data_IF_047134395737
#
_entry.id   IF_047134395737
#
_cell.length_a   1.000
_cell.length_b   1.000
_cell.length_c   1.000
_cell.angle_alpha   90.00
_cell.angle_beta   90.00
_cell.angle_gamma   90.00
#
_symmetry.space_group_name_H-M   'P 1'
#
loop_
_entity.id
_entity.type
_entity.pdbx_description
1 polymer ?
#
# COMPACT_ATOMS: atom_id res chain seq x y z
N UNK A 1 93.32 12.00 -46.60
CA UNK A 1 93.22 10.43 -46.13
C UNK A 1 92.70 10.32 -44.94
N UNK A 2 91.31 9.37 -45.04
CA UNK A 2 90.87 8.84 -44.18
C UNK A 2 91.10 9.39 -42.74
N UNK A 3 89.46 9.38 -41.76
CA UNK A 3 89.23 9.02 -40.88
C UNK A 3 89.23 8.55 -40.04
N UNK A 4 89.54 8.82 -38.94
CA UNK A 4 89.15 7.83 -37.57
C UNK A 4 88.17 8.78 -36.63
N UNK A 5 87.13 8.21 -36.67
CA UNK A 5 86.24 8.86 -35.37
C UNK A 5 86.65 8.76 -34.07
N UNK A 6 86.56 9.47 -33.30
CA UNK A 6 86.53 9.18 -31.41
C UNK A 6 84.95 9.01 -31.13
N UNK A 7 84.34 7.96 -31.08
CA UNK A 7 83.63 7.72 -30.23
C UNK A 7 83.56 7.95 -28.73
N UNK A 8 83.00 8.96 -28.12
CA UNK A 8 82.73 9.15 -27.32
C UNK A 8 81.30 9.08 -26.60
N UNK A 9 81.69 7.53 -25.59
CA UNK A 9 80.34 7.14 -25.12
C UNK A 9 79.79 8.16 -24.31
N UNK A 10 78.83 9.30 -24.63
CA UNK A 10 78.52 10.03 -23.36
C UNK A 10 77.19 9.09 -22.51
N UNK A 11 77.81 8.12 -21.74
CA UNK A 11 76.94 7.51 -20.28
C UNK A 11 75.94 9.06 -20.02
N UNK A 12 75.08 9.25 -20.41
CA UNK A 12 74.04 9.49 -19.72
C UNK A 12 73.09 8.65 -19.56
N UNK A 13 73.82 8.78 -17.91
CA UNK A 13 73.48 8.27 -16.72
C UNK A 13 71.77 9.14 -16.60
N UNK A 14 70.57 8.63 -16.85
CA UNK A 14 69.42 9.03 -16.71
C UNK A 14 69.06 8.45 -14.88
N UNK A 15 69.39 9.81 -14.43
CA UNK A 15 69.22 9.45 -12.80
C UNK A 15 67.43 9.36 -13.03
N UNK A 16 66.99 8.22 -12.56
CA UNK A 16 65.71 8.17 -13.03
C UNK A 16 65.58 8.29 -10.96
N UNK A 17 65.10 9.80 -10.59
CA UNK A 17 64.43 9.61 -9.49
C UNK A 17 64.01 7.81 -8.51
N UNK A 18 65.03 7.25 -7.44
CA UNK A 18 64.66 6.41 -6.87
C UNK A 18 63.36 6.13 -6.62
N UNK A 19 62.17 5.61 -7.13
CA UNK A 19 60.71 5.38 -7.12
C UNK A 19 60.96 4.57 -6.34
N UNK A 20 60.13 4.66 -4.79
CA UNK A 20 60.04 3.97 -3.59
C UNK A 20 59.54 2.81 -4.05
N UNK A 21 60.35 1.82 -3.53
CA UNK A 21 59.63 0.39 -4.26
C UNK A 21 58.61 -0.32 -3.42
N UNK A 22 57.87 0.35 -2.68
CA UNK A 22 56.29 -0.11 -2.28
C UNK A 22 55.69 -0.52 -2.93
N UNK A 23 55.27 -1.82 -3.08
CA UNK A 23 54.20 -3.07 -3.96
C UNK A 23 53.26 -3.50 -3.20
N UNK A 24 51.97 -3.71 -3.19
CA UNK A 24 51.11 -4.68 -2.72
C UNK A 24 51.62 -5.61 -3.33
N UNK A 25 51.55 -6.69 -2.31
CA UNK A 25 51.95 -8.19 -2.95
C UNK A 25 50.77 -9.22 -3.11
N UNK A 26 49.61 -8.98 -2.45
CA UNK A 26 48.31 -9.74 -2.49
C UNK A 26 47.39 -9.38 -3.88
N UNK A 27 46.26 -10.30 -4.53
CA UNK A 27 45.40 -10.29 -5.08
C UNK A 27 44.67 -9.67 -4.34
N UNK A 28 43.38 -8.62 -4.69
CA UNK A 28 42.33 -7.40 -3.45
C UNK A 28 41.10 -8.43 -4.14
N UNK A 29 40.25 -8.90 -2.72
CA UNK A 29 39.02 -9.02 -3.26
C UNK A 29 38.31 -7.36 -2.96
N UNK A 30 37.69 -7.13 -3.98
CA UNK A 30 37.12 -5.59 -4.58
C UNK A 30 35.74 -6.03 -3.17
N UNK A 31 35.31 -7.62 -2.88
CA UNK A 31 34.13 -6.91 -2.08
C UNK A 31 34.49 -8.44 -0.67
N UNK A 32 34.56 -7.49 0.63
CA UNK A 32 34.25 -8.61 1.57
C UNK A 32 32.64 -9.00 2.05
N UNK A 33 32.27 -9.96 1.83
CA UNK A 33 30.99 -10.56 2.76
C UNK A 33 30.91 -11.11 3.97
N UNK A 34 30.38 -10.86 4.91
CA UNK A 34 30.05 -11.30 6.18
C UNK A 34 29.04 -11.43 6.71
N UNK A 35 28.52 -12.79 7.20
CA UNK A 35 27.24 -12.52 8.29
C UNK A 35 27.01 -11.55 9.59
N UNK A 36 26.03 -11.21 9.88
CA UNK A 36 25.97 -10.53 11.09
C UNK A 36 26.18 -11.32 12.15
N UNK A 37 27.28 -10.72 13.44
CA UNK A 37 28.10 -11.48 14.47
C UNK A 37 29.36 -12.23 14.28
N UNK A 38 29.66 -12.39 13.02
CA UNK A 38 31.09 -13.11 12.37
C UNK A 38 31.71 -11.61 12.32
N UNK A 39 33.46 -12.29 12.84
CA UNK A 39 34.49 -11.05 12.44
C UNK A 39 34.60 -10.91 10.99
N UNK A 40 35.10 -9.93 10.61
CA UNK A 40 35.35 -9.19 9.51
C UNK A 40 36.28 -9.00 9.60
N UNK A 41 37.78 -9.24 8.34
CA UNK A 41 38.92 -9.00 8.26
C UNK A 41 39.64 -8.65 7.17
N UNK A 42 40.15 -7.46 6.78
CA UNK A 42 40.44 -7.05 5.84
C UNK A 42 42.04 -6.93 5.97
N UNK A 43 42.97 -7.38 4.97
CA UNK A 43 44.48 -8.12 5.12
C UNK A 43 45.03 -7.73 3.85
N UNK A 44 46.08 -6.94 3.73
CA UNK A 44 46.52 -6.92 2.62
C UNK A 44 48.17 -6.94 2.65
N UNK A 45 49.27 -7.84 2.40
CA UNK A 45 50.61 -7.53 2.16
C UNK A 45 51.17 -6.41 1.16
N UNK A 46 51.91 -5.99 1.48
CA UNK A 46 52.87 -4.96 0.92
C UNK A 46 54.35 -5.32 1.37
N UNK A 47 55.29 -5.12 0.18
CA UNK A 47 56.47 -4.95 0.61
C UNK A 47 56.99 -3.51 0.27
N UNK A 48 58.32 -3.17 1.09
CA UNK A 48 58.74 -2.11 1.49
C UNK A 48 60.52 -2.90 0.86
N UNK A 49 61.55 -1.85 0.54
CA UNK A 49 62.37 -2.06 0.35
C UNK A 49 62.83 -1.34 1.97
N UNK A 50 63.30 -2.24 3.12
CA UNK A 50 63.46 -2.28 4.27
C UNK A 50 64.71 -1.64 4.47
N UNK A 51 65.87 -1.51 4.06
CA UNK A 51 67.17 -0.85 4.38
C UNK A 51 66.90 0.96 3.90
N UNK A 52 65.83 1.40 2.54
CA UNK A 52 66.41 2.33 2.20
C UNK A 52 65.01 3.15 2.63
N UNK A 53 63.37 1.92 3.21
CA UNK A 53 62.24 2.92 3.18
C UNK A 53 61.97 2.54 4.73
N UNK A 54 60.89 3.02 5.09
CA UNK A 54 60.23 2.96 6.46
C UNK A 54 58.46 2.91 6.16
N UNK A 55 57.86 2.73 6.82
CA UNK A 55 56.13 2.86 6.73
C UNK A 55 56.75 3.69 7.84
N UNK A 56 55.90 5.06 7.76
CA UNK A 56 56.03 6.69 8.67
C UNK A 56 54.73 6.38 9.08
N UNK A 57 53.33 6.03 7.96
CA UNK A 57 51.88 6.32 8.68
C UNK A 57 51.09 4.89 8.37
N UNK A 58 49.89 4.09 8.82
CA UNK A 58 49.19 3.49 8.46
C UNK A 58 48.09 3.85 9.15
N UNK A 59 47.20 4.45 7.85
CA UNK A 59 45.80 4.78 8.86
C UNK A 59 44.65 4.29 8.42
N UNK A 60 43.68 3.47 8.38
CA UNK A 60 41.93 3.10 7.77
C UNK A 60 40.74 4.20 8.18
N UNK A 61 40.53 4.45 7.01
CA UNK A 61 39.22 4.84 6.97
C UNK A 61 38.24 4.06 6.39
N UNK A 62 36.74 4.72 7.39
CA UNK A 62 35.78 3.99 6.56
C UNK A 62 34.98 4.97 6.12
N UNK A 63 34.05 4.42 4.97
CA UNK A 63 33.56 5.67 4.58
C UNK A 63 31.78 4.41 4.71
N UNK A 64 30.84 5.03 6.05
CA UNK A 64 30.01 3.77 6.28
C UNK A 64 28.48 4.59 6.54
N UNK A 65 27.30 4.74 5.65
CA UNK A 65 26.85 5.43 5.72
C UNK A 65 26.70 6.74 5.14
N UNK A 66 27.48 6.31 3.92
CA UNK A 66 27.91 8.23 3.23
C UNK A 66 28.73 8.82 4.05
N UNK A 67 29.33 8.82 6.03
CA UNK A 67 29.67 9.31 6.03
C UNK A 67 31.46 8.63 6.31
N UNK A 68 32.76 9.44 6.14
CA UNK A 68 33.92 9.25 6.44
C UNK A 68 34.18 9.25 8.17
N UNK A 69 34.37 8.19 8.34
CA UNK A 69 34.89 7.92 9.78
C UNK A 69 36.60 7.45 10.15
N UNK A 70 37.56 8.57 11.05
CA UNK A 70 38.71 8.21 11.15
C UNK A 70 38.18 6.85 12.09
N UNK A 71 38.71 5.50 11.56
CA UNK A 71 39.08 4.41 12.23
C UNK A 71 39.78 4.41 12.98
N UNK A 72 40.66 4.91 13.46
CA UNK A 72 41.76 5.25 14.12
C UNK A 72 42.06 5.86 15.87
N UNK A 73 40.35 6.50 15.79
CA UNK A 73 40.28 6.46 16.82
C UNK A 73 38.72 6.23 17.97
N UNK A 74 37.70 5.98 16.74
CA UNK A 74 36.11 5.72 16.97
C UNK A 74 35.89 3.80 16.68
N UNK A 75 35.77 3.61 17.90
CA UNK A 75 35.20 2.02 18.16
C UNK A 75 35.07 1.13 17.17
N UNK A 76 36.32 0.50 17.43
CA UNK A 76 37.07 -1.28 16.79
C UNK A 76 37.44 -1.93 17.74
N UNK A 77 36.56 -2.70 18.17
CA UNK A 77 37.08 -3.43 19.30
C UNK A 77 38.57 -4.12 19.24
N UNK A 78 39.29 -3.40 20.22
CA UNK A 78 41.07 -4.11 20.21
C UNK A 78 41.57 -3.93 18.79
N UNK A 79 42.53 -2.68 18.42
CA UNK A 79 43.67 -3.34 17.63
C UNK A 79 44.82 -4.40 18.47
N UNK A 80 45.06 -5.05 17.88
CA UNK A 80 46.45 -5.51 18.66
C UNK A 80 47.45 -4.30 17.32
N UNK A 81 47.55 -3.45 17.73
CA UNK A 81 48.84 -2.39 17.16
C UNK A 81 49.88 -3.39 18.03
N UNK A 82 51.07 -4.19 17.18
CA UNK A 82 52.17 -4.43 17.78
C UNK A 82 53.12 -2.64 17.91
N UNK A 83 53.03 -2.85 18.77
CA UNK A 83 54.32 -1.28 18.56
C UNK A 83 55.90 -1.73 17.94
N UNK A 84 56.34 -3.02 17.69
CA UNK A 84 57.10 -3.41 17.84
C UNK A 84 56.93 -4.22 16.20
N UNK A 85 57.84 -3.16 15.08
CA UNK A 85 58.32 -3.94 13.67
C UNK A 85 56.71 -4.68 13.03
N UNK A 86 55.63 -3.69 11.89
CA UNK A 86 54.55 -4.71 11.63
C UNK A 86 55.12 -5.90 10.57
N UNK A 87 54.67 -6.97 11.83
CA UNK A 87 55.68 -8.30 11.58
C UNK A 87 54.99 -8.76 10.10
N UNK A 88 55.79 -8.86 9.09
CA UNK A 88 55.47 -9.53 7.61
C UNK A 88 54.95 -8.30 6.95
N UNK A 89 55.18 -7.21 6.85
CA UNK A 89 54.41 -5.86 5.54
C UNK A 89 52.93 -6.34 5.76
N UNK A 90 52.04 -5.92 6.33
CA UNK A 90 50.65 -6.66 6.44
C UNK A 90 50.04 -5.42 6.83
N UNK A 91 49.10 -5.06 6.34
CA UNK A 91 47.99 -4.20 6.70
C UNK A 91 46.67 -4.71 6.97
N UNK A 92 46.28 -4.74 8.22
CA UNK A 92 45.41 -5.59 8.86
C UNK A 92 43.98 -4.88 9.60
N UNK A 93 43.08 -4.76 9.57
CA UNK A 93 41.78 -3.92 10.10
C UNK A 93 40.95 -5.44 10.60
N UNK A 94 40.52 -5.49 11.65
CA UNK A 94 40.03 -7.02 12.00
C UNK A 94 38.52 -5.93 12.69
N UNK A 95 37.65 -6.39 12.57
CA UNK A 95 35.89 -6.37 12.69
C UNK A 95 35.15 -7.46 13.70
N UNK A 96 35.48 -7.28 15.16
CA UNK A 96 35.25 -8.33 15.86
C UNK A 96 33.89 -9.37 15.73
N UNK A 97 32.81 -8.51 15.63
CA UNK A 97 31.45 -8.78 15.37
C UNK A 97 30.65 -7.41 14.13
N UNK A 98 30.31 -8.34 12.88
CA UNK A 98 29.72 -7.13 12.16
C UNK A 98 28.36 -7.31 12.24
N UNK A 99 27.96 -5.92 12.34
CA UNK A 99 26.69 -5.13 12.52
C UNK A 99 26.17 -4.51 10.97
N UNK A 100 24.90 -4.82 10.76
CA UNK A 100 24.47 -3.97 9.21
C UNK A 100 24.47 -2.60 9.31
N UNK A 101 24.63 -1.94 10.23
CA UNK A 101 25.34 -0.54 9.92
C UNK A 101 27.18 -0.19 9.56
N UNK A 102 27.72 -1.28 9.92
CA UNK A 102 29.22 -1.46 9.54
C UNK A 102 29.57 -1.83 8.12
N UNK A 103 28.13 -2.02 6.84
CA UNK A 103 28.95 -1.77 6.07
C UNK A 103 29.23 -0.69 5.15
N UNK A 104 29.71 -0.79 4.15
CA UNK A 104 30.65 0.21 3.56
C UNK A 104 31.85 0.34 3.01
N UNK A 105 32.82 1.03 2.56
CA UNK A 105 34.10 1.05 2.20
C UNK A 105 34.93 1.28 3.02
N UNK A 106 35.81 0.56 3.11
CA UNK A 106 36.95 0.74 3.61
C UNK A 106 38.62 0.44 3.24
N UNK A 107 39.12 1.28 3.23
CA UNK A 107 40.39 1.99 2.79
C UNK A 107 41.38 2.26 3.77
N UNK A 108 42.34 1.31 3.37
CA UNK A 108 44.27 1.42 4.18
C UNK A 108 44.78 2.37 2.94
N UNK A 109 45.64 3.49 4.22
CA UNK A 109 46.34 4.16 3.44
C UNK A 109 47.70 4.16 3.89
N UNK A 110 48.21 3.24 2.98
CA UNK A 110 50.21 3.12 4.37
C UNK A 110 51.02 4.73 3.33
N UNK A 111 51.40 5.15 4.50
CA UNK A 111 52.64 6.28 3.90
C UNK A 111 53.69 5.55 4.38
N UNK A 112 54.84 5.64 3.19
CA UNK A 112 56.02 4.70 3.50
C UNK A 112 57.25 5.98 3.26
N UNK A 113 58.23 6.34 3.79
CA UNK A 113 59.16 7.45 3.62
C UNK A 113 60.87 6.75 3.73
N UNK A 114 61.44 7.80 2.32
CA UNK A 114 63.25 7.31 2.71
C UNK A 114 63.40 7.51 3.99
N UNK A 115 64.47 6.88 4.16
CA UNK A 115 65.23 6.81 5.33
C UNK A 115 66.38 7.85 5.63
N UNK A 116 67.44 8.27 4.99
CA UNK A 116 68.26 8.86 4.89
C UNK A 116 68.35 9.55 3.45
N UNK A 117 67.76 10.63 3.17
CA UNK A 117 67.73 11.58 1.74
C UNK A 117 68.21 13.02 2.89
N UNK A 118 68.73 13.82 1.92
CA UNK A 118 68.65 14.60 2.23
C UNK A 118 67.41 15.74 2.20
N UNK A 119 66.76 15.17 1.25
CA UNK A 119 65.14 15.79 1.35
C UNK A 119 64.14 14.30 0.91
N UNK A 120 63.52 14.47 2.63
CA UNK A 120 62.57 12.79 2.15
C UNK A 120 61.64 12.82 1.07
N UNK A 121 61.56 11.35 0.53
CA UNK A 121 60.10 11.23 -0.03
C UNK A 121 59.45 10.40 0.49
N UNK A 122 57.94 10.50 0.40
CA UNK A 122 57.38 10.32 0.86
C UNK A 122 56.33 9.57 -0.56
N UNK A 123 55.51 8.31 -0.40
CA UNK A 123 54.62 7.82 -0.98
C UNK A 123 53.41 7.32 -0.36
N UNK A 124 52.22 7.69 -0.71
CA UNK A 124 50.87 7.28 0.17
C UNK A 124 50.55 6.19 -1.03
N UNK A 125 50.20 5.02 -0.56
CA UNK A 125 50.27 3.75 -1.39
C UNK A 125 48.28 3.54 -0.64
N UNK A 126 47.39 3.46 -1.41
CA UNK A 126 46.15 3.18 -1.17
C UNK A 126 45.42 2.06 -1.69
N UNK A 127 44.15 1.14 -0.71
CA UNK A 127 43.27 0.40 -1.21
C UNK A 127 42.28 0.05 -0.27
N UNK A 128 41.38 -0.16 -1.43
CA UNK A 128 40.09 -0.32 -0.87
C UNK A 128 39.38 -1.86 -0.84
N UNK A 129 38.02 -2.18 -0.06
CA UNK A 129 37.45 -2.86 -0.19
C UNK A 129 35.98 -2.47 0.34
N UNK A 130 34.93 -3.11 -0.16
CA UNK A 130 33.25 -2.82 0.15
C UNK A 130 32.84 -4.15 0.89
N UNK A 131 32.99 -3.70 2.33
CA UNK A 131 32.03 -4.71 3.27
C UNK A 131 31.03 -4.33 3.26
N UNK A 132 30.40 -5.93 3.19
CA UNK A 132 28.60 -5.97 2.81
C UNK A 132 28.44 -6.99 3.64
N UNK A 133 27.65 -6.67 4.78
CA UNK A 133 27.28 -7.54 5.81
C UNK A 133 25.20 -7.97 5.39
N UNK A 134 25.80 -9.34 5.54
CA UNK A 134 24.31 -10.16 5.39
C UNK A 134 23.93 -10.45 6.44
N UNK A 135 22.50 -10.84 6.48
CA UNK A 135 22.05 -11.44 7.73
C UNK A 135 20.91 -12.75 6.99
N UNK A 136 20.55 -13.43 8.03
CA UNK A 136 20.21 -15.05 7.60
C UNK A 136 18.49 -14.37 8.04
N UNK A 137 17.74 -14.76 6.83
CA UNK A 137 16.34 -14.94 7.35
C UNK A 137 15.64 -15.80 8.46
N UNK A 138 14.83 -15.37 9.14
CA UNK A 138 14.11 -16.18 10.01
C UNK A 138 12.65 -16.26 9.92
N UNK A 139 12.19 -17.39 10.83
CA UNK A 139 10.37 -17.42 10.85
C UNK A 139 10.11 -18.27 12.07
N UNK A 140 8.98 -18.58 12.32
CA UNK A 140 8.68 -19.00 13.41
C UNK A 140 8.50 -20.30 13.00
N UNK A 141 9.40 -21.28 14.15
CA UNK A 141 10.47 -22.36 13.97
C UNK A 141 11.01 -22.72 13.45
N UNK A 142 11.69 -21.95 12.45
CA UNK A 142 13.11 -22.26 11.99
C UNK A 142 13.13 -23.39 10.47
N UNK A 143 11.51 -22.99 10.29
CA UNK A 143 10.80 -24.16 9.10
C UNK A 143 9.88 -23.29 8.08
N UNK A 144 9.98 -23.36 6.75
CA UNK A 144 8.48 -23.02 6.05
C UNK A 144 7.38 -24.57 6.18
N UNK A 145 6.57 -23.59 6.07
CA UNK A 145 4.92 -24.35 6.04
C UNK A 145 4.48 -24.00 4.82
N UNK A 146 4.07 -25.04 4.19
CA UNK A 146 3.45 -24.38 2.80
C UNK A 146 1.82 -24.98 3.19
N UNK A 147 0.80 -23.84 2.58
CA UNK A 147 -0.75 -24.20 3.17
C UNK A 147 -1.46 -23.91 1.73
N UNK A 148 -2.70 -24.84 1.56
CA UNK A 148 -3.50 -24.45 0.74
C UNK A 148 -4.62 -23.18 1.48
N UNK A 149 -4.45 -21.95 0.68
CA UNK A 149 -5.31 -21.05 1.79
C UNK A 149 -6.96 -21.61 1.67
N UNK A 150 -7.27 -21.55 2.39
CA UNK A 150 -9.10 -21.82 2.73
C UNK A 150 -10.35 -21.16 1.95
N UNK A 151 -9.52 -19.75 1.58
CA UNK A 151 -10.63 -18.90 0.56
C UNK A 151 -9.72 -18.54 -0.99
N UNK A 152 -10.72 -19.14 -1.45
CA UNK A 152 -10.15 -18.29 -2.89
C UNK A 152 -9.94 -16.74 -2.92
N UNK A 153 -9.29 -16.29 -4.00
CA UNK A 153 -9.05 -14.86 -3.86
C UNK A 153 -9.27 -14.12 -5.37
N UNK A 154 -10.27 -13.18 -5.38
CA UNK A 154 -10.80 -12.14 -6.45
C UNK A 154 -9.52 -11.87 -6.50
N UNK A 155 -9.11 -12.21 -8.27
CA UNK A 155 -7.94 -11.14 -9.12
C UNK A 155 -8.49 -10.36 -10.35
N UNK A 156 -8.17 -9.22 -10.54
CA UNK A 156 -8.90 -8.45 -11.49
C UNK A 156 -7.92 -8.20 -12.25
N UNK A 157 -8.22 -8.56 -13.41
CA UNK A 157 -7.15 -8.25 -14.53
C UNK A 157 -7.24 -7.21 -15.76
N UNK A 158 -7.85 -5.78 -15.31
CA UNK A 158 -8.40 -4.91 -16.50
C UNK A 158 -9.98 -4.88 -15.74
N UNK A 159 -10.68 -5.13 -17.07
CA UNK A 159 -12.21 -5.51 -16.81
C UNK A 159 -12.69 -6.69 -16.16
N UNK A 160 -11.88 -7.53 -15.76
CA UNK A 160 -12.38 -9.08 -15.82
C UNK A 160 -11.84 -9.34 -14.31
N UNK A 161 -12.84 -9.78 -13.40
CA UNK A 161 -12.36 -10.49 -12.08
C UNK A 161 -12.29 -12.20 -11.92
N UNK A 162 -11.50 -13.22 -11.46
CA UNK A 162 -11.42 -14.19 -11.58
C UNK A 162 -11.04 -14.37 -10.31
N UNK A 163 -12.21 -15.88 -9.51
CA UNK A 163 -11.81 -16.20 -8.29
C UNK A 163 -10.40 -17.01 -8.98
N UNK A 164 -9.29 -17.19 -8.02
CA UNK A 164 -8.21 -18.11 -8.06
C UNK A 164 -8.00 -19.06 -6.79
N UNK A 165 -7.34 -19.89 -6.25
CA UNK A 165 -6.62 -20.39 -5.09
C UNK A 165 -5.36 -19.31 -4.81
N UNK A 166 -5.47 -19.64 -3.65
CA UNK A 166 -3.70 -18.80 -3.10
C UNK A 166 -3.30 -20.39 -2.59
N UNK A 167 -2.03 -20.25 -2.89
CA UNK A 167 -0.81 -21.20 -1.64
C UNK A 167 -0.20 -20.24 -0.86
N UNK A 168 0.36 -20.27 0.10
CA UNK A 168 0.81 -19.36 0.78
C UNK A 168 2.00 -20.57 1.49
N UNK A 169 3.41 -19.47 1.68
CA UNK A 169 4.63 -20.74 2.09
C UNK A 169 5.50 -19.75 3.38
N UNK A 170 5.87 -20.05 4.32
CA UNK A 170 6.32 -19.55 5.67
C UNK A 170 5.45 -18.68 6.31
N UNK A 171 6.35 -18.45 7.11
CA UNK A 171 6.03 -17.11 8.58
C UNK A 171 7.30 -16.36 8.68
N UNK A 172 7.74 -15.62 8.03
CA UNK A 172 8.94 -14.89 8.01
C UNK A 172 8.40 -14.07 9.22
N UNK A 173 9.71 -13.66 10.39
CA UNK A 173 9.68 -12.72 11.51
C UNK A 173 10.80 -12.19 10.69
N UNK A 174 11.71 -11.81 10.00
CA UNK A 174 12.39 -11.42 9.34
C UNK A 174 12.87 -11.61 7.77
N UNK A 175 13.15 -10.96 6.96
CA UNK A 175 13.22 -11.56 5.21
C UNK A 175 15.33 -11.89 5.53
N UNK A 176 16.14 -11.45 6.22
CA UNK A 176 17.29 -11.21 6.09
C UNK A 176 18.13 -9.94 5.90
N UNK A 177 19.00 -9.97 5.17
CA UNK A 177 19.41 -8.70 4.74
C UNK A 177 20.56 -9.10 3.79
N UNK A 178 20.27 -9.05 2.27
CA UNK A 178 19.46 -8.17 1.27
C UNK A 178 18.11 -8.99 2.03
N UNK A 179 17.16 -8.56 1.59
CA UNK A 179 15.42 -9.74 1.47
C UNK A 179 15.29 -10.88 0.54
N UNK A 180 15.27 -11.81 1.03
CA UNK A 180 14.69 -13.15 0.54
C UNK A 180 13.69 -12.87 -0.22
N UNK A 181 13.52 -13.93 -1.19
CA UNK A 181 12.27 -13.65 -1.97
C UNK A 181 11.88 -15.48 -1.92
N UNK A 182 10.37 -15.95 -1.72
CA UNK A 182 10.16 -17.54 -2.23
C UNK A 182 9.70 -17.48 -3.60
N UNK A 183 10.69 -18.74 -4.31
CA UNK A 183 10.21 -19.68 -5.12
C UNK A 183 9.53 -20.17 -4.99
N UNK A 184 8.65 -20.61 -6.09
CA UNK A 184 8.03 -22.37 -6.36
C UNK A 184 7.82 -22.74 -7.33
N UNK A 185 7.97 -24.15 -7.44
CA UNK A 185 8.04 -25.19 -8.31
C UNK A 185 6.55 -26.01 -8.58
N UNK A 186 6.33 -25.19 -10.04
CA UNK A 186 5.05 -25.88 -10.20
C UNK A 186 4.82 -27.36 -10.71
N UNK A 187 4.03 -28.72 -10.74
CA UNK A 187 3.72 -29.62 -11.22
C UNK A 187 4.08 -29.31 -12.31
N UNK A 188 4.07 -28.53 -13.51
CA UNK A 188 5.12 -28.61 -14.64
C UNK A 188 6.80 -28.54 -15.12
N UNK A 189 7.12 -28.65 -13.58
CA UNK A 189 8.74 -28.28 -13.32
C UNK A 189 8.72 -26.63 -13.45
N UNK A 190 7.67 -26.08 -13.55
CA UNK A 190 8.09 -24.40 -14.15
C UNK A 190 8.33 -23.76 -12.70
N UNK A 191 9.42 -23.08 -12.59
CA UNK A 191 10.38 -21.99 -11.62
C UNK A 191 9.04 -20.96 -11.24
N UNK A 192 8.27 -20.57 -10.63
CA UNK A 192 7.32 -19.43 -10.84
C UNK A 192 7.89 -18.52 -9.64
N UNK A 193 7.60 -17.44 -9.88
CA UNK A 193 8.12 -16.32 -8.05
C UNK A 193 6.73 -16.08 -7.52
N UNK A 194 6.77 -15.55 -6.13
CA UNK A 194 5.63 -15.48 -5.14
C UNK A 194 5.04 -14.13 -5.93
N UNK A 195 3.29 -14.47 -5.87
CA UNK A 195 2.95 -13.59 -6.72
C UNK A 195 2.44 -11.93 -5.38
N UNK A 196 2.80 -12.40 -4.45
CA UNK A 196 2.59 -11.47 -3.05
C UNK A 196 3.58 -11.69 -2.15
N UNK A 197 3.30 -10.91 -1.22
CA UNK A 197 3.90 -10.76 0.60
C UNK A 197 3.58 -9.87 1.20
N UNK A 198 2.56 -10.47 1.79
CA UNK A 198 2.19 -9.76 3.29
C UNK A 198 2.01 -10.56 4.61
N UNK A 199 1.78 -9.59 5.68
CA UNK A 199 2.56 -10.37 7.27
C UNK A 199 3.20 -11.87 7.46
N UNK A 200 4.02 -11.63 6.64
CA UNK A 200 5.04 -12.30 7.08
C UNK A 200 5.00 -13.63 6.35
N UNK A 201 4.51 -13.99 5.02
CA UNK A 201 3.81 -14.66 4.23
C UNK A 201 4.10 -14.75 2.45
N UNK A 202 4.55 -15.68 2.07
CA UNK A 202 4.72 -15.21 0.64
C UNK A 202 3.30 -16.00 0.09
N UNK A 203 3.05 -15.29 -0.58
CA UNK A 203 1.76 -16.11 -1.38
C UNK A 203 1.96 -16.58 -2.82
N UNK A 204 1.27 -17.36 -3.57
CA UNK A 204 1.22 -18.00 -4.85
C UNK A 204 -0.35 -18.57 -5.31
N UNK A 205 -0.85 -17.31 -6.45
CA UNK A 205 -1.89 -17.15 -7.00
C UNK A 205 -2.14 -18.29 -8.20
N UNK A 206 -2.83 -19.60 -8.11
CA UNK A 206 -2.51 -20.42 -8.71
C UNK A 206 -3.98 -20.50 -10.02
N UNK A 207 -3.95 -21.14 -11.28
CA UNK A 207 -4.43 -21.42 -12.21
C UNK A 207 -5.52 -22.86 -11.95
N UNK A 208 -6.29 -22.73 -11.98
CA UNK A 208 -7.66 -23.81 -11.94
C UNK A 208 -7.11 -25.45 -12.93
N UNK A 209 -6.38 -24.84 -13.49
CA UNK A 209 -6.05 -26.19 -15.00
C UNK A 209 -4.89 -26.95 -14.27
N UNK A 210 -4.02 -25.92 -13.11
CA UNK A 210 -2.43 -26.75 -12.98
C UNK A 210 -2.50 -27.62 -11.38
N UNK A 211 -3.12 -28.57 -11.24
CA UNK A 211 -3.58 -29.57 -10.58
C UNK A 211 -1.89 -30.50 -10.09
N UNK A 212 -1.51 -30.45 -8.79
CA UNK A 212 -0.51 -31.80 -8.61
C UNK A 212 0.05 -30.65 -7.01
N UNK A 213 1.78 -31.56 -6.92
CA UNK A 213 2.85 -31.02 -6.20
C UNK A 213 3.20 -29.92 -6.59
N UNK A 214 2.88 -28.75 -5.63
CA UNK A 214 3.74 -27.65 -5.71
C UNK A 214 5.25 -27.90 -4.38
N UNK A 215 5.93 -27.29 -4.97
CA UNK A 215 6.91 -27.17 -3.75
C UNK A 215 7.48 -25.79 -3.44
N UNK A 216 7.51 -24.88 -2.62
CA UNK A 216 7.99 -23.88 -1.80
C UNK A 216 9.15 -24.02 -1.41
N UNK A 217 10.34 -22.81 -1.63
CA UNK A 217 11.47 -22.84 -1.19
C UNK A 217 12.17 -21.39 -0.79
N UNK A 218 12.75 -21.05 -0.12
CA UNK A 218 13.23 -19.85 -0.37
C UNK A 218 14.36 -19.75 -1.72
N UNK A 219 14.56 -18.48 -2.65
CA UNK A 219 14.94 -18.52 -3.31
C UNK A 219 17.10 -18.99 -3.40
N UNK A 220 16.93 -20.02 -3.86
CA UNK A 220 18.30 -20.68 -3.53
C UNK A 220 19.46 -19.57 -4.03
N UNK A 221 19.84 -18.59 -4.82
CA UNK A 221 20.14 -17.43 -5.28
C UNK A 221 20.42 -16.21 -4.36
N UNK A 222 19.44 -16.52 -2.93
CA UNK A 222 19.62 -15.38 -2.10
C UNK A 222 21.06 -15.49 -1.46
N UNK A 223 21.82 -14.21 -1.48
CA UNK A 223 22.73 -14.27 -0.59
C UNK A 223 22.69 -14.47 0.95
N UNK A 224 22.10 -14.03 1.38
CA UNK A 224 21.84 -13.99 2.99
C UNK A 224 21.59 -15.18 3.45
N UNK A 225 20.97 -16.76 2.48
CA UNK A 225 21.37 -18.07 2.69
C UNK A 225 22.84 -18.50 3.38
N UNK A 226 23.51 -17.71 2.97
CA UNK A 226 24.65 -18.56 3.36
C UNK A 226 25.34 -18.01 4.71
N UNK A 227 24.54 -17.51 5.77
CA UNK A 227 24.38 -17.13 7.05
C UNK A 227 23.59 -17.84 7.64
N UNK A 228 22.89 -18.60 7.05
CA UNK A 228 22.02 -19.92 7.76
C UNK A 228 23.03 -20.77 8.25
N UNK A 229 22.57 -21.76 9.53
CA UNK A 229 23.03 -23.31 9.36
C UNK A 229 23.45 -24.24 8.73
N UNK A 230 24.22 -24.95 8.08
CA UNK A 230 24.17 -25.98 7.02
C UNK A 230 23.01 -26.77 7.27
N UNK A 231 22.75 -26.91 8.38
CA UNK A 231 21.67 -28.10 8.81
C UNK A 231 19.98 -27.29 8.91
N UNK A 232 19.96 -26.01 8.66
CA UNK A 232 18.44 -25.39 8.86
C UNK A 232 17.99 -26.09 7.88
N UNK A 233 16.23 -25.72 8.27
CA UNK A 233 15.05 -26.82 7.86
C UNK A 233 14.81 -25.33 6.99
N UNK A 234 14.92 -23.90 6.75
CA UNK A 234 15.05 -22.89 6.26
C UNK A 234 15.61 -23.27 4.32
N UNK A 235 16.65 -24.08 4.87
CA UNK A 235 16.99 -24.41 3.22
C UNK A 235 16.60 -25.11 2.59
N UNK A 236 15.51 -26.19 2.92
CA UNK A 236 14.70 -27.15 2.38
C UNK A 236 13.31 -27.48 1.83
N UNK A 237 12.94 -27.48 1.02
CA UNK A 237 11.67 -27.08 0.30
C UNK A 237 10.78 -27.88 0.70
N UNK A 238 9.70 -27.07 0.96
CA UNK A 238 8.14 -27.97 1.01
C UNK A 238 7.17 -27.76 0.24
N UNK A 239 6.60 -29.14 0.46
CA UNK A 239 5.77 -29.40 -0.53
C UNK A 239 4.57 -29.67 -0.19
N UNK A 240 3.16 -29.04 -1.21
CA UNK A 240 2.29 -29.18 -0.91
C UNK A 240 1.32 -29.70 -2.40
N UNK A 241 0.30 -30.75 -2.19
CA UNK A 241 -0.62 -30.95 -3.15
C UNK A 241 -1.92 -30.73 -2.94
N UNK A 242 -2.45 -30.13 -4.50
CA UNK A 242 -3.33 -29.38 -4.55
C UNK A 242 -4.03 -30.41 -5.72
N UNK A 243 -5.31 -30.73 -4.87
CA UNK A 243 -6.19 -31.55 -5.66
C UNK A 243 -7.32 -30.85 -6.39
N UNK A 244 -7.64 -31.76 -7.79
CA UNK A 244 -8.89 -30.85 -8.49
C UNK A 244 -10.08 -30.99 -7.72
N UNK A 245 -10.43 -31.49 -6.84
CA UNK A 245 -11.35 -31.35 -6.29
C UNK A 245 -11.15 -30.16 -4.94
N UNK A 246 -10.15 -29.83 -4.66
CA UNK A 246 -9.48 -28.84 -3.94
C UNK A 246 -9.78 -27.24 -4.77
N UNK A 247 -9.28 -27.23 -5.83
CA UNK A 247 -10.08 -26.42 -6.55
C UNK A 247 -11.48 -26.00 -7.17
N UNK A 248 -12.00 -27.28 -7.63
CA UNK A 248 -13.29 -27.32 -7.78
C UNK A 248 -13.67 -26.03 -6.66
N UNK A 249 -13.99 -26.80 -5.22
CA UNK A 249 -14.62 -26.28 -4.10
C UNK A 249 -14.52 -25.45 -3.93
N UNK A 250 -13.23 -24.36 -3.70
CA UNK A 250 -12.80 -23.92 -3.12
C UNK A 250 -13.27 -22.44 -3.80
N UNK A 251 -13.22 -22.56 -5.22
CA UNK A 251 -13.62 -21.65 -6.46
C UNK A 251 -15.09 -21.84 -6.50
N UNK A 252 -15.73 -22.67 -6.58
CA UNK A 252 -17.26 -22.75 -6.67
C UNK A 252 -17.84 -22.47 -5.19
N UNK A 253 -17.46 -22.44 -3.89
CA UNK A 253 -17.88 -21.85 -2.26
C UNK A 253 -17.63 -20.30 -2.72
N UNK A 254 -16.55 -19.73 -3.63
CA UNK A 254 -16.45 -18.24 -3.66
C UNK A 254 -17.42 -17.57 -5.10
N UNK A 255 -17.73 -18.57 -5.46
CA UNK A 255 -18.57 -17.60 -6.88
C UNK A 255 -20.04 -17.67 -6.29
N UNK A 256 -20.32 -19.21 -4.90
CA UNK A 256 -21.86 -19.64 -4.22
C UNK A 256 -21.62 -18.16 -3.25
N UNK A 257 -21.02 -18.09 -2.46
CA UNK A 257 -21.23 -16.96 -1.38
C UNK A 257 -21.10 -15.46 -2.21
N UNK A 258 -20.52 -15.25 -3.24
CA UNK A 258 -20.56 -13.97 -4.24
C UNK A 258 -21.99 -13.46 -4.80
N UNK A 259 -22.76 -14.68 -5.17
CA UNK A 259 -23.93 -15.10 -6.05
C UNK A 259 -24.83 -14.91 -4.97
N UNK A 260 -24.92 -15.48 -3.35
CA UNK A 260 -25.84 -15.13 -2.14
C UNK A 260 -25.76 -13.72 -1.84
N UNK A 261 -24.28 -13.19 -1.67
CA UNK A 261 -24.31 -11.98 -1.28
C UNK A 261 -25.16 -10.70 -2.36
N UNK A 262 -25.22 -11.09 -3.51
CA UNK A 262 -25.80 -10.14 -4.82
C UNK A 262 -27.17 -10.48 -4.64
N UNK A 263 -27.17 -11.46 -4.29
CA UNK A 263 -29.28 -11.54 -3.90
C UNK A 263 -29.73 -11.46 -3.08
N UNK A 264 -28.66 -11.14 -1.98
CA UNK A 264 -29.18 -10.70 -0.86
C UNK A 264 -29.57 -9.09 -0.80
N UNK A 265 -28.54 -8.49 -1.47
CA UNK A 265 -28.54 -7.01 -2.00
C UNK A 265 -29.53 -6.99 -2.68
N UNK A 266 -30.02 -7.26 -4.07
CA UNK A 266 -31.18 -7.39 -4.64
C UNK A 266 -32.71 -7.31 -4.11
N UNK A 267 -32.62 -8.54 -3.17
CA UNK A 267 -33.67 -8.46 -1.87
C UNK A 267 -33.82 -7.54 -1.43
N UNK A 268 -32.69 -7.09 -0.47
CA UNK A 268 -32.97 -5.56 -0.14
C UNK A 268 -33.53 -4.37 -0.96
N UNK A 269 -32.82 -4.28 -1.58
CA UNK A 269 -33.30 -3.57 -2.74
C UNK A 269 -34.69 -3.54 -3.08
N UNK A 270 -35.09 -4.64 -3.60
CA UNK A 270 -36.41 -4.63 -3.77
C UNK A 270 -37.92 -4.66 -2.78
N UNK A 271 -37.50 -5.11 -1.49
CA UNK A 271 -38.09 -4.80 -0.54
C UNK A 271 -38.12 -3.47 -0.61
N UNK A 272 -37.25 -2.64 -0.40
CA UNK A 272 -36.78 -0.76 -0.09
C UNK A 272 -38.16 -0.31 -1.23
N UNK A 273 -38.32 -0.65 -2.43
CA UNK A 273 -39.10 -0.23 -3.77
C UNK A 273 -40.40 -0.72 -3.13
N UNK A 274 -40.44 -1.75 -2.39
CA UNK A 274 -42.27 -1.97 -2.38
C UNK A 274 -42.37 -1.30 -1.01
N UNK A 275 -41.62 -0.70 -0.14
CA UNK A 275 -42.13 -0.32 0.74
C UNK A 275 -42.76 1.55 0.27
N UNK A 276 -41.77 1.93 -0.44
CA UNK A 276 -42.10 3.14 -1.54
C UNK A 276 -43.06 2.99 -2.28
N UNK A 277 -43.33 2.04 -2.65
CA UNK A 277 -44.52 2.23 -3.38
C UNK A 277 -46.00 1.68 -2.59
N UNK A 278 -45.49 1.40 -1.44
CA UNK A 278 -46.70 1.28 -0.14
C UNK A 278 -47.12 2.23 0.17
N UNK A 279 -46.23 3.38 0.54
CA UNK A 279 -46.08 4.92 1.16
C UNK A 279 -46.70 5.64 -0.38
N UNK A 280 -46.54 5.79 -1.18
CA UNK A 280 -47.15 6.79 -2.44
C UNK A 280 -48.90 6.14 -2.35
N UNK A 281 -48.88 4.71 -2.25
CA UNK A 281 -50.49 4.51 -2.74
C UNK A 281 -51.31 5.09 -0.83
N UNK A 282 -50.58 4.70 -0.29
CA UNK A 282 -51.12 4.74 1.51
C UNK A 282 -51.44 6.83 0.89
N UNK A 283 -50.64 7.92 0.26
CA UNK A 283 -50.65 9.45 0.39
C UNK A 283 -51.56 9.65 -0.94
N UNK A 284 -51.79 8.69 -1.80
CA UNK A 284 -52.51 8.51 -2.96
C UNK A 284 -54.04 8.58 -2.26
N UNK A 285 -53.81 7.43 -1.22
CA UNK A 285 -55.52 7.47 -0.84
C UNK A 285 -56.17 8.34 -0.09
N UNK A 286 -54.92 9.10 0.71
CA UNK A 286 -55.34 10.00 1.45
C UNK A 286 -55.45 11.17 1.12
N UNK A 287 -54.59 11.73 -0.35
CA UNK A 287 -55.60 12.89 -1.33
C UNK A 287 -56.68 12.50 -2.12
N UNK A 288 -57.14 11.49 -2.10
CA UNK A 288 -58.67 10.64 -2.43
C UNK A 288 -59.13 11.18 -1.54
N UNK A 289 -59.48 10.29 -0.10
CA UNK A 289 -60.43 10.64 1.07
C UNK A 289 -60.40 12.46 1.12
N UNK A 290 -59.49 13.69 1.13
CA UNK A 290 -59.43 15.05 1.03
C UNK A 290 -60.38 15.57 0.48
N UNK A 291 -60.18 15.06 -0.92
CA UNK A 291 -60.76 15.47 -2.60
C UNK A 291 -62.40 14.99 -2.49
N UNK A 292 -62.61 14.13 -1.55
CA UNK A 292 -64.13 13.36 -1.44
C UNK A 292 -64.57 14.10 -0.51
N UNK A 293 -63.84 14.35 1.12
CA UNK A 293 -64.38 15.74 1.99
C UNK A 293 -65.05 16.98 1.42
N UNK A 294 -63.66 17.48 0.45
CA UNK A 294 -63.83 18.80 -0.49
C UNK A 294 -65.11 18.74 -1.48
N UNK A 295 -65.60 17.79 -1.76
CA UNK A 295 -66.82 17.59 -2.45
C UNK A 295 -67.83 17.96 -1.68
N UNK A 296 -67.60 17.05 -0.92
CA UNK A 296 -69.48 16.98 -0.08
C UNK A 296 -69.05 18.41 0.69
N UNK A 297 -68.28 18.81 1.48
CA UNK A 297 -68.33 20.84 1.89
C UNK A 297 -68.58 21.31 0.45
N UNK A 298 -68.50 21.41 -0.29
CA UNK A 298 -69.40 22.22 -1.40
C UNK A 298 -70.67 21.69 -2.04
N UNK A 299 -71.22 20.20 -2.02
CA UNK A 299 -71.90 20.26 -2.17
C UNK A 299 -73.35 20.53 -0.93
N UNK A 300 -72.96 20.92 0.31
CA UNK A 300 -73.30 20.95 1.29
C UNK A 300 -73.96 22.77 1.36
N UNK A 301 -73.17 23.72 0.73
CA UNK A 301 -72.70 24.79 0.19
C UNK A 301 -73.70 25.23 -0.26
N UNK A 302 -73.38 24.56 -1.61
CA UNK A 302 -74.34 24.61 -2.56
C UNK A 302 -75.98 24.24 -2.72
N UNK A 303 -76.48 23.38 -1.47
CA UNK A 303 -77.89 23.01 -0.86
C UNK A 303 -77.95 24.36 0.23
N UNK A 304 -77.09 24.48 1.09
CA UNK A 304 -77.28 26.28 1.90
C UNK A 304 -77.67 27.31 0.90
N UNK A 305 -77.61 28.07 -0.08
CA UNK A 305 -77.29 28.63 -1.15
C UNK A 305 -78.86 28.42 -1.67
N UNK A 306 -79.01 27.43 -1.90
CA UNK A 306 -80.64 26.77 -2.46
C UNK A 306 -81.62 27.16 -1.53
N UNK A 307 -81.36 26.80 -0.95
CA UNK A 307 -82.72 27.16 0.70
C UNK A 307 -82.72 28.52 0.92
N UNK A 308 -81.67 29.31 0.93
CA UNK A 308 -81.76 30.63 1.16
C UNK A 308 -82.19 31.50 -0.32
N UNK A 309 -82.04 31.02 -1.18
CA UNK A 309 -82.49 31.45 -2.49
C UNK A 309 -84.17 31.48 -2.24
N UNK A 310 -84.36 30.34 -2.08
CA UNK A 310 -86.17 29.66 -1.85
C UNK A 310 -86.50 30.79 -1.06
N UNK A 311 -86.24 30.50 0.64
CA UNK A 311 -86.26 31.86 1.86
C UNK A 311 -86.60 33.17 1.15
N UNK A 312 -85.62 33.69 0.43
CA UNK A 312 -85.67 35.00 -0.03
C UNK A 312 -87.06 34.85 -1.73
N UNK A 313 -86.85 33.83 -2.05
CA UNK A 313 -88.56 34.18 -3.01
C UNK A 313 -89.60 33.95 -2.24
N UNK A 314 -89.82 33.19 -1.02
CA UNK A 314 -90.87 32.66 -0.46
C UNK A 314 -91.39 34.78 0.64
N UNK A 315 -90.39 35.01 1.22
CA UNK A 315 -90.26 36.70 1.26
C UNK A 315 -90.48 37.64 0.17
N UNK A 316 -90.23 37.78 -1.20
CA UNK A 316 -90.69 38.11 -2.22
C UNK A 316 -92.18 38.08 -2.50
N UNK A 317 -92.61 37.41 -2.23
CA UNK A 317 -93.82 36.49 -2.61
C UNK A 317 -95.39 36.97 -1.74
N UNK A 318 -94.54 36.91 -0.35
CA UNK A 318 -95.49 37.70 1.39
C UNK A 318 -95.26 39.37 1.37
N UNK A 319 -94.46 39.64 0.97
CA UNK A 319 -94.30 40.89 0.47
C UNK A 319 -95.59 41.50 -0.69
N UNK A 320 -95.29 40.76 -1.73
CA UNK A 320 -96.25 41.31 -2.97
C UNK A 320 -98.03 41.09 -2.23
N UNK A 321 -98.34 39.84 -1.56
CA UNK A 321 -99.39 39.68 -1.24
C UNK A 321 -100.03 40.71 0.34
N UNK A 322 -99.01 41.54 1.01
CA UNK A 322 -99.07 42.37 1.62
C UNK A 322 -99.32 43.85 0.84
N UNK A 323 -98.54 43.86 -0.51
CA UNK A 323 -98.97 44.93 -1.30
C UNK A 323 -100.30 45.23 -1.97
N UNK A 324 -100.83 44.21 -2.29
CA UNK A 324 -101.98 43.63 -2.91
C UNK A 324 -103.05 44.02 -1.53
N UNK A 325 -102.99 43.64 -0.35
CA UNK A 325 -103.99 43.59 0.46
C UNK A 325 -103.62 45.26 0.84
N UNK A 326 -102.76 45.72 1.06
CA UNK A 326 -103.07 47.25 1.08
C UNK A 326 -103.47 48.21 -0.04
N UNK A 327 -103.49 47.77 -0.86
CA UNK A 327 -104.24 48.29 -2.24
C UNK A 327 -105.65 48.09 -2.41
N UNK A 328 -106.10 46.82 -1.56
CA UNK A 328 -107.57 46.81 -1.83
C UNK A 328 -108.27 47.16 -0.70
N UNK A 329 -107.75 47.29 0.87
CA UNK A 329 -107.98 47.70 1.47
C UNK A 329 -107.94 49.70 1.24
N UNK A 330 -107.20 50.21 0.63
CA UNK A 330 -107.05 51.60 -0.36
C UNK A 330 -108.16 51.51 -1.06
N UNK A 331 -108.56 50.73 -1.82
CA UNK A 331 -109.94 50.75 -2.29
C UNK A 331 -110.90 50.73 -1.75
N UNK A 332 -111.15 50.05 -0.61
CA UNK A 332 -112.28 50.10 0.42
C UNK A 332 -112.38 51.37 1.11
N UNK A 333 -111.44 51.87 1.36
CA UNK A 333 -111.32 52.90 2.13
C UNK A 333 -111.75 54.33 1.16
N UNK A 334 -111.59 54.20 0.03
CA UNK A 334 -112.01 54.87 -0.89
C UNK A 334 -113.67 55.05 -1.61
N UNK A 335 -113.73 53.65 -1.18
CA UNK A 335 -115.77 53.67 -1.72
C UNK A 335 -116.22 53.95 -0.48
N UNK A 336 -115.82 53.78 0.92
CA UNK A 336 -116.13 54.22 2.35
C UNK A 336 -116.41 55.82 2.26
N UNK A 337 -115.34 56.41 1.92
CA UNK A 337 -114.81 58.04 1.90
C UNK A 337 -115.88 58.79 0.78
N UNK A 338 -116.15 57.93 -0.54
CA UNK A 338 -117.40 57.98 -1.74
C UNK A 338 -118.74 57.86 -0.89
N UNK A 339 -119.24 56.92 0.08
CA UNK A 339 -120.50 56.50 0.17
C UNK A 339 -120.23 57.59 1.77
N UNK A 340 -119.67 57.82 2.77
CA UNK A 340 -119.60 59.23 3.74
C UNK A 340 -120.04 59.86 2.82
N UNK A 341 -119.32 60.52 1.96
CA UNK A 341 -119.64 61.96 0.81
C UNK A 341 -121.11 61.54 0.35
N UNK A 342 -121.79 60.76 0.49
CA UNK A 342 -123.12 60.96 -0.42
C UNK A 342 -124.09 60.59 1.10
N UNK A 343 -123.32 60.90 2.65
CA UNK A 343 -124.54 60.86 3.72
C UNK A 343 -123.83 62.13 4.40
N UNK A 344 -124.32 62.87 4.12
CA UNK A 344 -126.09 63.57 4.07
C UNK A 344 -126.80 64.67 3.00
N UNK A 345 -127.61 64.24 2.71
CA UNK A 345 -129.10 64.90 2.81
C UNK A 345 -130.47 64.42 3.39
N UNK A 346 -130.13 63.86 4.55
CA UNK A 346 -131.22 63.29 4.96
C UNK A 346 -130.98 63.53 6.69
N UNK A 347 -130.75 64.78 7.49
CA UNK A 347 -130.64 65.35 8.69
C UNK A 347 -131.20 66.63 8.39
N UNK A 348 -131.39 67.42 7.52
CA UNK A 348 -132.39 68.60 8.29
C UNK A 348 -133.84 68.58 7.78
N UNK A 349 -135.22 68.72 8.47
CA UNK A 349 -136.12 69.54 8.00
C UNK A 349 -136.44 70.40 7.11
#
# INVERSE_FOLDING_TARGET
MNFILLTVFVHAVLYIPDTLAFKWTDTVPEQVSVCVGKPAVFSWKFAIDTETESVFIMAWLGVVNGRTQDLVEARVREFNFGNDAVPNQVAALKLKSAALSDAGTYIVNVICMTKTESVPQSLTASRSAELIVWKAPSTTGDQLHAVLDPKAVKIQTGKTSEWRMRLSCGTFLGLGQPNVSVVWKAPSNKTLPSTSYDWGVFYLDIDRTEVGLYSCQIDPKAPALTCLDPNSFLLSNVDIYVSQVDVRLLVLEADSAEQKAENAEQKAQNAKQKAELAEQKAQLAEQKAQLAEQKAQLGEQKAQLAEQKAQLGEQKAQLAEQKAKLAEQKAQNAKQEASIAKLPTQLSE
#
